data_IF_521960399732
#
_entry.id   IF_521960399732
#
_cell.length_a   1.000
_cell.length_b   1.000
_cell.length_c   1.000
_cell.angle_alpha   90.00
_cell.angle_beta   90.00
_cell.angle_gamma   90.00
#
_symmetry.space_group_name_H-M   'P 1'
#
loop_
_entity.id
_entity.type
_entity.pdbx_description
1 polymer ?
#
# COMPACT_ATOMS: atom_id res chain seq x y z
N UNK A 1 5.50 14.98 -0.57
CA UNK A 1 6.13 14.21 -1.57
C UNK A 1 4.99 12.83 -2.09
N UNK A 2 5.20 12.81 -2.88
CA UNK A 2 4.63 12.43 -4.49
C UNK A 2 4.90 10.79 -4.49
N UNK A 3 3.80 9.75 -3.86
CA UNK A 3 4.09 8.42 -4.11
C UNK A 3 3.32 8.01 -5.42
N UNK A 4 4.17 7.97 -6.71
CA UNK A 4 3.54 6.98 -7.68
C UNK A 4 3.23 5.49 -7.64
N UNK A 5 1.94 5.29 -7.47
CA UNK A 5 1.73 3.59 -7.39
C UNK A 5 1.42 3.24 -8.83
N UNK A 6 2.38 1.82 -9.55
CA UNK A 6 2.32 1.56 -10.42
C UNK A 6 1.45 -0.20 -9.66
N UNK A 7 0.50 -0.31 -10.32
CA UNK A 7 -0.31 -1.29 -10.19
C UNK A 7 0.32 -2.86 -9.72
N UNK A 8 0.69 -3.56 -8.73
CA UNK A 8 1.25 -4.65 -8.59
C UNK A 8 2.80 -4.41 -8.32
N UNK A 9 3.58 -3.46 -9.02
CA UNK A 9 5.07 -3.10 -9.53
C UNK A 9 5.52 -2.38 -8.25
N UNK A 10 4.78 -1.14 -7.80
CA UNK A 10 5.74 -0.64 -7.16
C UNK A 10 5.25 0.49 -6.50
N UNK A 11 5.51 1.40 -5.28
CA UNK A 11 5.46 2.15 -4.66
C UNK A 11 5.88 2.98 -4.08
N UNK A 12 6.03 4.74 -4.89
CA UNK A 12 6.72 5.77 -4.35
C UNK A 12 8.50 6.06 -5.08
N UNK A 13 8.18 4.91 -5.96
CA UNK A 13 9.69 4.08 -6.55
C UNK A 13 10.27 2.69 -5.83
N UNK A 14 9.67 2.51 -4.82
CA UNK A 14 9.97 1.17 -4.38
C UNK A 14 9.48 -0.23 -4.95
N UNK A 15 10.43 -0.69 -5.46
CA UNK A 15 9.78 -2.00 -6.53
C UNK A 15 9.71 -3.18 -5.80
N UNK A 16 8.17 -3.72 -5.39
CA UNK A 16 7.95 -5.01 -4.94
C UNK A 16 9.09 -6.16 -5.43
N UNK A 17 9.62 -7.02 -4.50
CA UNK A 17 10.44 -7.87 -5.25
C UNK A 17 11.81 -7.59 -4.99
N UNK A 18 12.16 -6.10 -4.80
CA UNK A 18 13.82 -5.60 -4.43
C UNK A 18 14.12 -6.35 -3.21
N UNK A 19 14.86 -6.83 -2.97
CA UNK A 19 15.87 -7.04 -1.34
C UNK A 19 15.83 -5.87 -0.71
N UNK A 20 15.64 -6.30 0.58
CA UNK A 20 15.72 -5.10 1.62
C UNK A 20 17.42 -4.32 1.48
N UNK A 21 18.37 -5.17 1.60
CA UNK A 21 19.67 -4.62 1.05
C UNK A 21 19.67 -3.85 -0.07
N UNK A 22 18.89 -4.20 -1.30
CA UNK A 22 18.91 -3.60 -2.41
C UNK A 22 18.33 -1.59 -2.24
N UNK A 23 17.27 -2.04 -1.17
CA UNK A 23 16.55 -0.71 -1.16
C UNK A 23 17.15 0.08 -0.50
N UNK A 24 17.84 -0.45 0.75
CA UNK A 24 18.54 0.44 1.23
C UNK A 24 19.53 1.33 1.10
N UNK A 25 20.71 0.13 0.09
CA UNK A 25 21.41 0.93 -0.97
C UNK A 25 21.52 1.16 -1.88
N UNK A 26 20.17 1.75 -2.69
CA UNK A 26 19.38 2.70 -3.05
C UNK A 26 18.50 3.86 -2.74
N UNK A 27 17.95 3.70 -1.26
CA UNK A 27 17.21 4.73 -1.01
C UNK A 27 17.55 5.43 0.27
N UNK A 28 19.01 4.70 0.73
CA UNK A 28 19.28 5.11 2.11
C UNK A 28 18.43 4.10 2.96
N UNK A 29 19.00 4.26 4.34
CA UNK A 29 18.75 3.55 5.32
C UNK A 29 17.24 4.45 5.95
N UNK A 30 16.24 3.83 6.20
CA UNK A 30 15.09 3.90 6.76
C UNK A 30 15.08 4.80 8.57
N UNK A 31 13.85 5.48 8.88
CA UNK A 31 13.91 6.57 9.67
C UNK A 31 14.06 5.29 10.76
N UNK A 32 13.43 4.10 10.68
CA UNK A 32 12.99 3.35 11.62
C UNK A 32 12.75 2.01 11.53
N UNK A 33 13.02 0.60 11.74
CA UNK A 33 12.73 -0.67 11.47
C UNK A 33 12.63 -1.35 12.41
N UNK A 34 11.34 -2.33 12.17
CA UNK A 34 11.19 -3.18 13.89
C UNK A 34 11.04 -4.39 12.72
N UNK A 35 11.48 -5.72 12.76
CA UNK A 35 11.19 -7.17 12.66
C UNK A 35 9.98 -7.48 13.39
N UNK A 36 9.22 -8.42 13.08
CA UNK A 36 8.00 -8.75 13.13
C UNK A 36 8.37 -10.85 13.64
N UNK A 37 8.89 -11.03 14.62
CA UNK A 37 8.86 -12.46 14.26
C UNK A 37 7.72 -13.65 14.27
N UNK A 38 6.68 -13.10 14.80
CA UNK A 38 5.50 -13.68 14.55
C UNK A 38 4.68 -13.86 13.14
N UNK A 39 5.12 -12.97 12.79
CA UNK A 39 4.83 -12.53 10.79
C UNK A 39 5.78 -13.35 10.28
N UNK A 40 7.22 -13.22 10.47
CA UNK A 40 8.03 -13.43 10.27
C UNK A 40 8.81 -12.65 8.82
N UNK A 41 8.68 -10.89 9.24
CA UNK A 41 8.85 -10.08 8.29
C UNK A 41 9.60 -9.16 8.69
N UNK A 42 9.84 -7.88 8.39
CA UNK A 42 10.27 -6.11 8.36
C UNK A 42 9.54 -5.90 8.17
N UNK A 43 9.49 -4.44 8.60
CA UNK A 43 9.01 -3.24 8.59
C UNK A 43 9.88 -1.99 8.82
N UNK A 44 9.75 -1.43 7.55
CA UNK A 44 10.82 -0.21 7.42
C UNK A 44 9.73 1.00 7.06
N UNK A 45 9.68 2.11 8.01
CA UNK A 45 9.29 2.93 8.47
C UNK A 45 10.15 4.36 7.62
N UNK A 46 9.52 4.70 6.55
CA UNK A 46 10.13 6.13 6.12
C UNK A 46 8.99 7.05 5.78
N UNK A 47 9.40 8.44 5.93
CA UNK A 47 8.23 9.61 6.37
C UNK A 47 6.98 9.34 6.30
N UNK A 48 6.41 9.43 5.44
CA UNK A 48 4.53 9.13 5.14
C UNK A 48 4.23 7.43 4.54
N UNK A 49 5.23 6.54 4.62
CA UNK A 49 5.08 5.61 4.25
C UNK A 49 6.08 4.10 4.93
N UNK A 50 5.20 2.99 4.60
CA UNK A 50 5.76 1.91 5.93
C UNK A 50 5.95 0.87 4.50
N UNK A 51 7.16 -0.17 4.73
CA UNK A 51 7.66 -0.62 3.71
C UNK A 51 7.56 -1.89 4.19
N UNK A 52 6.89 -3.46 3.85
CA UNK A 52 6.73 -4.37 4.71
C UNK A 52 7.76 -5.73 3.80
N UNK A 53 8.70 -6.14 4.26
CA UNK A 53 9.03 -7.11 3.79
C UNK A 53 9.13 -8.52 4.37
N UNK A 54 9.04 -9.81 3.37
CA UNK A 54 8.96 -11.32 3.93
C UNK A 54 10.05 -11.74 2.75
N UNK A 55 10.91 -12.53 3.88
CA UNK A 55 12.23 -13.31 3.24
C UNK A 55 13.25 -12.06 2.86
N UNK A 56 12.91 -11.11 3.32
CA UNK A 56 13.49 -10.20 3.03
C UNK A 56 13.62 -9.02 1.32
N UNK A 57 12.48 -9.94 1.01
CA UNK A 57 11.90 -9.12 -0.34
C UNK A 57 10.98 -7.94 -0.03
N UNK A 58 10.59 -7.01 -0.47
CA UNK A 58 9.59 -5.93 -0.81
C UNK A 58 8.37 -6.70 -0.94
N UNK A 59 7.47 -6.50 -0.48
CA UNK A 59 6.03 -7.19 -0.38
C UNK A 59 4.71 -6.28 -0.91
N UNK A 60 4.66 -5.23 0.02
CA UNK A 60 3.88 -4.47 -0.30
C UNK A 60 4.06 -2.78 0.99
N UNK A 61 3.45 -1.81 0.80
CA UNK A 61 3.65 -0.97 1.27
C UNK A 61 2.64 0.18 1.93
N UNK A 62 2.25 0.49 2.64
CA UNK A 62 1.23 1.94 3.39
C UNK A 62 1.61 2.89 2.75
N UNK A 63 1.05 3.50 2.05
CA UNK A 63 0.86 4.99 2.07
C UNK A 63 -0.03 5.86 3.07
N UNK A 64 0.32 7.07 4.25
CA UNK A 64 -0.48 7.27 5.03
C UNK A 64 -1.10 8.65 4.64
N UNK A 65 -1.72 9.21 5.67
CA UNK A 65 -2.50 10.33 5.31
C UNK A 65 -1.70 11.50 4.66
N UNK A 66 -0.61 11.24 5.08
CA UNK A 66 0.10 12.84 5.06
C UNK A 66 1.02 12.29 3.93
N UNK A 67 1.22 11.59 3.11
CA UNK A 67 1.41 10.94 1.98
C UNK A 67 0.46 11.32 0.95
N UNK A 68 1.30 11.68 -0.53
CA UNK A 68 0.43 12.25 -1.74
C UNK A 68 0.62 10.58 -2.63
N UNK A 69 -0.24 9.67 -2.25
CA UNK A 69 -0.30 8.62 -3.78
C UNK A 69 -0.63 8.58 -4.61
N UNK A 70 -0.52 8.98 -5.66
CA UNK A 70 -1.27 9.33 -6.83
C UNK A 70 -0.71 7.41 -7.84
N UNK A 71 -2.11 7.60 -8.65
CA UNK A 71 -2.28 6.75 -9.75
C UNK A 71 -2.42 7.40 -10.94
N UNK A 72 -1.74 7.27 -11.98
CA UNK A 72 -1.68 7.75 -13.30
C UNK A 72 -1.37 9.15 -13.35
N UNK A 73 -3.08 10.17 -13.47
CA UNK A 73 -3.02 11.03 -13.19
C UNK A 73 -4.14 11.74 -11.93
N UNK A 74 -4.25 10.78 -11.37
CA UNK A 74 -5.09 10.56 -9.81
C UNK A 74 -4.29 10.92 -8.82
N UNK A 75 -4.89 12.14 -8.18
CA UNK A 75 -4.22 12.02 -6.69
C UNK A 75 -5.18 11.23 -5.84
N UNK A 76 -5.15 9.94 -5.20
CA UNK A 76 -6.08 9.16 -4.90
C UNK A 76 -6.64 9.75 -3.10
N UNK A 77 -5.60 10.58 -2.74
CA UNK A 77 -6.49 10.98 -1.51
C UNK A 77 -7.50 12.32 -1.27
N UNK A 78 -7.03 13.10 -2.65
CA UNK A 78 -7.73 14.37 -2.92
C UNK A 78 -8.94 14.03 -3.63
N UNK A 79 -9.10 12.73 -4.64
CA UNK A 79 -10.02 12.03 -5.40
C UNK A 79 -11.27 11.61 -4.62
N UNK A 80 -12.19 11.49 -5.11
CA UNK A 80 -13.26 10.23 -4.39
C UNK A 80 -12.99 8.95 -4.68
N UNK A 81 -13.99 7.94 -3.76
CA UNK A 81 -13.18 6.76 -4.44
C UNK A 81 -14.13 6.44 -5.55
N UNK A 82 -15.33 7.41 -5.55
CA UNK A 82 -16.46 6.87 -6.96
C UNK A 82 -14.95 6.85 -8.51
N UNK A 83 -14.50 7.76 -8.36
CA UNK A 83 -13.19 8.31 -9.37
C UNK A 83 -12.92 6.55 -9.43
N UNK A 84 -12.03 6.13 -8.47
CA UNK A 84 -11.67 4.95 -8.76
C UNK A 84 -11.98 3.88 -8.84
N UNK A 85 -13.34 3.64 -8.65
CA UNK A 85 -14.24 2.55 -8.94
C UNK A 85 -14.78 2.29 -10.34
N UNK A 86 -14.87 3.90 -11.20
CA UNK A 86 -14.96 4.00 -12.17
C UNK A 86 -13.80 3.29 -13.40
N UNK A 87 -12.39 3.52 -13.15
CA UNK A 87 -11.47 2.89 -13.26
C UNK A 87 -11.23 1.01 -13.09
N UNK A 88 -11.70 0.64 -11.86
CA UNK A 88 -11.60 -0.14 -11.78
C UNK A 88 -13.28 -1.08 -11.31
N UNK A 89 -13.89 -1.63 -11.82
CA UNK A 89 -15.11 -2.00 -11.90
C UNK A 89 -15.22 -3.67 -11.03
N UNK A 90 -13.88 -4.19 -10.76
CA UNK A 90 -13.85 -5.01 -10.41
C UNK A 90 -12.98 -4.84 -8.90
N UNK A 91 -14.11 -4.12 -7.96
CA UNK A 91 -13.75 -3.71 -6.47
C UNK A 91 -14.24 -4.75 -5.83
N UNK A 92 -13.61 -4.76 -4.25
CA UNK A 92 -14.79 -5.71 -3.12
C UNK A 92 -14.34 -4.50 -2.07
N UNK A 93 -15.78 -4.33 -1.62
CA UNK A 93 -16.26 -3.72 -0.51
C UNK A 93 -15.83 -4.25 1.40
N UNK A 94 -15.30 -4.32 2.03
CA UNK A 94 -14.96 -4.81 3.51
C UNK A 94 -15.33 -3.90 4.47
N UNK A 95 -15.54 -4.02 5.29
CA UNK A 95 -15.95 -3.92 6.47
C UNK A 95 -15.05 -2.48 7.00
N UNK A 96 -13.70 -1.66 6.63
CA UNK A 96 -13.33 -0.76 7.19
C UNK A 96 -12.38 -0.11 5.59
N UNK A 97 -12.07 -0.60 4.72
CA UNK A 97 -11.45 -1.45 3.52
C UNK A 97 -12.28 -1.23 2.05
N UNK A 98 -11.83 -0.82 1.04
CA UNK A 98 -12.03 -1.17 -0.21
C UNK A 98 -10.76 -1.67 -1.12
N UNK A 99 -11.08 -2.76 -1.78
CA UNK A 99 -9.82 -3.20 -2.56
C UNK A 99 -10.16 -3.19 -4.07
N UNK A 100 -9.19 -2.89 -4.77
CA UNK A 100 -9.06 -2.55 -5.97
C UNK A 100 -8.58 -3.95 -6.61
N UNK A 101 -8.84 -4.93 -7.48
CA UNK A 101 -8.70 -6.33 -7.70
C UNK A 101 -7.45 -6.03 -9.11
N UNK A 102 -7.96 -4.88 -9.99
CA UNK A 102 -6.69 -4.49 -11.22
C UNK A 102 -6.00 -3.42 -10.72
N UNK A 103 -5.76 -2.66 -9.60
CA UNK A 103 -5.20 -1.95 -9.35
C UNK A 103 -3.86 -2.63 -8.16
N UNK A 104 -4.14 -3.31 -7.47
CA UNK A 104 -3.69 -4.06 -6.78
C UNK A 104 -3.42 -2.89 -5.29
N UNK A 105 -4.48 -2.61 -5.09
CA UNK A 105 -4.28 -1.46 -3.62
C UNK A 105 -5.66 -1.89 -3.28
N UNK A 106 -5.26 -1.46 -1.64
CA UNK A 106 -6.44 -1.32 -0.90
C UNK A 106 -6.23 0.01 -0.09
N UNK A 107 -7.78 0.49 -0.06
CA UNK A 107 -7.69 2.14 0.25
C UNK A 107 -8.91 1.87 1.78
N UNK A 108 -8.20 2.79 2.67
CA UNK A 108 -9.30 2.88 3.91
C UNK A 108 -9.07 4.29 4.46
N UNK A 109 -10.32 4.50 5.07
CA UNK A 109 -11.04 6.30 5.25
C UNK A 109 -11.20 6.74 3.97
N UNK A 110 -11.66 6.44 3.20
CA UNK A 110 -12.30 7.11 2.08
C UNK A 110 -13.83 6.37 1.60
N UNK A 111 -14.23 5.48 1.96
CA UNK A 111 -15.70 5.33 2.18
C UNK A 111 -16.59 5.21 2.54
N UNK A 112 -16.61 6.19 3.59
CA UNK A 112 -17.54 6.91 4.47
C UNK A 112 -17.59 5.82 5.89
N UNK A 113 -17.11 4.46 5.87
CA UNK A 113 -16.58 3.90 6.72
C UNK A 113 -15.86 4.90 7.85
N UNK A 114 -16.09 4.12 9.37
CA UNK A 114 -15.19 4.52 9.99
C UNK A 114 -13.72 3.68 10.40
N UNK A 115 -12.59 4.36 9.93
CA UNK A 115 -11.79 4.37 10.23
C UNK A 115 -10.82 4.30 10.93
N UNK A 116 -10.08 4.34 12.05
CA UNK A 116 -9.53 4.84 13.31
C UNK A 116 -7.79 5.35 12.94
N UNK A 117 -7.12 4.71 11.73
CA UNK A 117 -6.36 5.27 11.23
C UNK A 117 -6.20 6.15 10.07
N UNK A 118 -7.61 7.06 9.83
CA UNK A 118 -7.71 7.96 8.64
C UNK A 118 -7.55 7.25 7.63
N UNK A 119 -7.55 8.30 6.90
CA UNK A 119 -7.02 7.89 4.71
C UNK A 119 -5.41 6.92 5.18
N UNK A 120 -5.49 5.60 4.10
CA UNK A 120 -4.72 4.83 4.01
C UNK A 120 -4.58 4.27 3.21
N UNK A 121 -3.85 4.17 2.03
CA UNK A 121 -3.56 3.35 0.92
C UNK A 121 -2.82 1.99 1.42
N UNK A 122 -2.90 0.66 0.86
CA UNK A 122 -2.15 -0.43 0.70
C UNK A 122 -1.80 -0.33 -0.71
N UNK A 123 -0.25 -0.86 -1.21
CA UNK A 123 0.02 -0.97 -2.27
C UNK A 123 0.71 -2.67 -2.56
N UNK A 124 0.46 -3.71 -2.96
CA UNK A 124 0.96 -4.84 -2.87
C UNK A 124 1.04 -5.50 -4.09
N UNK A 125 2.11 -6.83 -4.07
CA UNK A 125 2.31 -7.61 -5.00
C UNK A 125 1.35 -8.37 -5.80
N UNK A 126 1.86 -8.83 -6.93
CA UNK A 126 0.43 -10.19 -6.89
C UNK A 126 0.13 -11.49 -5.56
N UNK A 127 1.29 -11.67 -5.65
CA UNK A 127 1.07 -13.27 -4.32
C UNK A 127 0.41 -12.62 -3.42
N UNK A 128 0.20 -11.40 -2.97
CA UNK A 128 -0.65 -10.66 -1.71
C UNK A 128 -2.07 -10.71 -2.02
N UNK A 129 -2.64 -10.76 -3.01
CA UNK A 129 -3.98 -10.40 -3.67
C UNK A 129 -4.71 -11.10 -2.06
N UNK A 130 -4.79 -12.52 -2.08
CA UNK A 130 -5.78 -13.44 -1.36
C UNK A 130 -5.60 -13.18 0.07
N UNK A 131 -4.26 -12.78 0.51
CA UNK A 131 -3.68 -12.26 2.07
C UNK A 131 -4.89 -10.62 1.88
N UNK A 132 -4.96 -10.24 1.01
CA UNK A 132 -5.89 -8.68 1.83
C UNK A 132 -7.03 -8.71 0.93
N UNK A 133 -7.35 -9.70 0.56
CA UNK A 133 -8.74 -9.92 0.21
C UNK A 133 -9.19 -10.81 1.90
N UNK A 134 -8.75 -11.51 2.49
CA UNK A 134 -9.20 -11.74 3.71
C UNK A 134 -8.69 -10.47 4.64
N UNK A 135 -7.96 -9.76 4.52
CA UNK A 135 -7.73 -8.71 5.29
C UNK A 135 -9.02 -7.65 5.73
N UNK A 136 -9.38 -7.27 4.17
CA UNK A 136 -10.60 -6.30 4.23
C UNK A 136 -12.03 -6.79 4.95
N UNK A 137 -12.17 -8.40 5.06
CA UNK A 137 -12.96 -8.77 6.12
C UNK A 137 -14.56 -8.84 5.47
N UNK A 138 -14.48 -9.17 4.23
CA UNK A 138 -15.52 -8.97 3.46
C UNK A 138 -16.97 -9.62 3.67
#
# INVERSE_FOLDING_TARGET
MNYLIKPYESIGGFVFGTSLEEVQEKHGKPARMVEDNIMNNKVEYRDACELVYENDKLVYGYCLKDSNPILGDIDIFQNSIEDLKAIDSEFIEGKKYILFKNLGICIGGMTGKKNPEGMLLIAFDKNHFDFFECFIEV
#
